data_IF_133329155115
#
_entry.id   IF_133329155115
#
_cell.length_a   1.000
_cell.length_b   1.000
_cell.length_c   1.000
_cell.angle_alpha   90.00
_cell.angle_beta   90.00
_cell.angle_gamma   90.00
#
_symmetry.space_group_name_H-M   'P 1'
#
loop_
_entity.id
_entity.type
_entity.pdbx_description
1 polymer ?
#
# COMPACT_ATOMS: atom_id res chain seq x y z
N UNK A 1 -22.48 -30.69 -13.70
CA UNK A 1 -20.66 -31.14 -14.12
C UNK A 1 -20.63 -30.46 -13.71
N UNK A 2 -20.10 -31.09 -12.31
CA UNK A 2 -18.93 -30.03 -11.32
C UNK A 2 -17.61 -30.50 -12.03
N UNK A 3 -17.01 -28.65 -12.58
CA UNK A 3 -16.09 -29.01 -12.98
C UNK A 3 -14.97 -29.42 -11.59
N UNK A 4 -14.17 -30.45 -11.03
CA UNK A 4 -12.86 -30.31 -10.78
C UNK A 4 -12.06 -29.46 -10.96
N UNK A 5 -11.83 -29.33 -10.21
CA UNK A 5 -10.67 -28.03 -10.42
C UNK A 5 -8.97 -28.71 -9.48
N UNK A 6 -8.30 -29.79 -10.97
CA UNK A 6 -7.09 -29.87 -10.25
C UNK A 6 -6.20 -28.77 -9.77
N UNK A 7 -6.27 -28.99 -8.03
CA UNK A 7 -5.15 -28.58 -7.57
C UNK A 7 -4.13 -29.58 -7.87
N UNK A 8 -3.09 -29.17 -8.65
CA UNK A 8 -1.62 -29.83 -9.00
C UNK A 8 -0.61 -29.69 -8.07
N UNK A 9 -0.79 -28.41 -6.83
CA UNK A 9 0.18 -28.13 -6.13
C UNK A 9 -0.49 -28.15 -4.73
N UNK A 10 -0.50 -29.81 -4.07
CA UNK A 10 -0.42 -29.97 -2.53
C UNK A 10 0.26 -29.08 -1.93
N UNK A 11 -0.07 -27.67 -0.94
CA UNK A 11 0.75 -27.99 -0.12
C UNK A 11 1.07 -28.59 0.94
N UNK A 12 2.01 -29.17 1.08
CA UNK A 12 1.98 -30.52 1.85
C UNK A 12 2.33 -29.51 3.34
N UNK A 13 2.19 -28.61 3.79
CA UNK A 13 1.68 -27.88 5.00
C UNK A 13 1.22 -26.49 4.50
N UNK A 14 0.28 -26.13 5.71
CA UNK A 14 -0.56 -24.75 5.47
C UNK A 14 -0.25 -24.55 7.36
N UNK A 15 0.41 -23.32 7.34
CA UNK A 15 0.43 -22.38 8.29
C UNK A 15 -0.61 -21.55 8.38
N UNK A 16 -1.04 -21.72 9.72
CA UNK A 16 -2.15 -20.33 9.51
C UNK A 16 -1.97 -19.78 11.24
N UNK A 17 -1.56 -18.64 11.06
CA UNK A 17 -1.26 -17.49 12.37
C UNK A 17 -2.14 -16.84 13.11
N UNK A 18 -2.45 -16.72 14.41
CA UNK A 18 -3.52 -15.79 14.73
C UNK A 18 -3.02 -14.71 15.83
N UNK A 19 -3.27 -13.74 16.41
CA UNK A 19 -2.66 -12.91 17.15
C UNK A 19 -3.54 -12.71 18.23
N UNK A 20 -2.88 -12.63 19.06
CA UNK A 20 -4.21 -12.16 20.73
C UNK A 20 -3.65 -11.54 21.95
N UNK A 21 -3.91 -10.53 22.11
CA UNK A 21 -3.81 -9.38 23.20
C UNK A 21 -2.96 -10.41 24.24
N UNK A 22 -2.29 -9.46 25.02
CA UNK A 22 -1.78 -9.60 26.19
C UNK A 22 -2.16 -10.77 27.11
N UNK A 23 -3.62 -9.80 27.22
CA UNK A 23 -4.81 -10.11 28.25
C UNK A 23 -5.45 -11.32 27.83
N UNK A 24 -5.18 -11.88 26.76
CA UNK A 24 -5.57 -13.45 26.31
C UNK A 24 -5.70 -14.23 26.98
N UNK A 25 -6.75 -15.14 27.38
CA UNK A 25 -6.16 -16.58 28.07
C UNK A 25 -5.97 -17.41 26.55
N UNK A 26 -4.37 -17.78 26.70
CA UNK A 26 -4.02 -18.28 25.44
C UNK A 26 -4.04 -20.03 25.84
N UNK A 27 -4.69 -20.23 26.94
CA UNK A 27 -4.83 -21.82 27.47
C UNK A 27 -5.95 -22.01 27.28
N UNK A 28 -6.86 -21.29 27.65
CA UNK A 28 -8.64 -21.56 26.74
C UNK A 28 -8.95 -21.38 25.44
N UNK A 29 -8.10 -20.95 24.91
CA UNK A 29 -8.10 -20.65 23.08
C UNK A 29 -7.33 -21.38 22.26
N UNK A 30 -6.47 -21.96 23.38
CA UNK A 30 -5.75 -23.22 22.73
C UNK A 30 -6.36 -24.39 22.70
N UNK A 31 -7.66 -24.70 24.03
CA UNK A 31 -7.88 -25.81 24.12
C UNK A 31 -9.37 -26.30 22.91
N UNK A 32 -10.04 -24.86 22.97
CA UNK A 32 -11.03 -24.35 21.70
C UNK A 32 -10.52 -24.75 20.85
N UNK A 33 -9.52 -24.51 20.41
CA UNK A 33 -8.92 -24.79 18.68
C UNK A 33 -8.58 -26.37 18.54
N UNK A 34 -8.15 -26.56 19.63
CA UNK A 34 -8.11 -28.29 19.53
C UNK A 34 -9.31 -28.64 19.33
N UNK A 35 -10.40 -28.97 20.38
CA UNK A 35 -11.44 -28.95 20.49
C UNK A 35 -12.34 -28.79 18.89
N UNK A 36 -12.07 -27.48 18.59
CA UNK A 36 -12.44 -27.06 17.12
C UNK A 36 -12.09 -28.22 16.08
N UNK A 37 -10.71 -28.27 15.82
CA UNK A 37 -10.18 -29.09 15.10
C UNK A 37 -10.70 -30.61 15.03
N UNK A 38 -11.04 -30.80 15.83
CA UNK A 38 -11.11 -32.33 16.41
C UNK A 38 -12.63 -32.58 15.44
N UNK A 39 -13.67 -31.83 15.87
CA UNK A 39 -14.62 -31.33 15.11
C UNK A 39 -14.63 -32.07 13.76
N UNK A 40 -13.74 -31.67 12.76
CA UNK A 40 -13.94 -31.25 11.53
C UNK A 40 -13.85 -32.92 10.99
N UNK A 41 -13.12 -33.55 11.39
CA UNK A 41 -13.43 -35.27 11.03
C UNK A 41 -14.96 -36.09 11.11
N UNK A 42 -15.69 -35.36 12.23
CA UNK A 42 -16.99 -35.19 12.01
C UNK A 42 -17.93 -34.93 11.00
N UNK A 43 -17.57 -33.55 10.38
CA UNK A 43 -18.25 -33.43 8.58
C UNK A 43 -16.81 -33.53 7.86
N UNK A 44 -16.34 -35.40 8.22
CA UNK A 44 -15.25 -35.84 6.78
C UNK A 44 -14.43 -35.38 6.41
N UNK A 45 -13.79 -33.99 6.76
CA UNK A 45 -12.87 -33.31 6.41
C UNK A 45 -11.22 -34.44 7.35
N UNK A 46 -10.41 -34.49 7.01
CA UNK A 46 -9.02 -34.92 6.75
C UNK A 46 -8.40 -33.63 7.06
N UNK A 47 -7.75 -33.65 8.51
CA UNK A 47 -7.12 -32.44 9.32
C UNK A 47 -5.64 -32.78 8.79
N UNK A 48 -4.81 -33.93 8.93
CA UNK A 48 -3.47 -34.48 8.70
C UNK A 48 -3.27 -34.33 10.42
N UNK A 49 -1.83 -33.79 10.19
CA UNK A 49 -1.04 -34.02 11.51
C UNK A 49 -1.04 -32.79 12.13
N UNK A 50 -1.57 -32.07 12.87
CA UNK A 50 -2.37 -30.83 13.59
C UNK A 50 -0.56 -30.41 14.92
N UNK A 51 -0.60 -29.17 14.30
CA UNK A 51 1.06 -28.95 14.84
C UNK A 51 0.76 -27.76 15.63
N UNK A 52 0.26 -27.60 16.72
CA UNK A 52 -0.10 -25.82 17.27
C UNK A 52 0.72 -25.66 18.55
N UNK A 53 1.34 -24.37 18.06
CA UNK A 53 2.43 -23.63 18.73
C UNK A 53 2.19 -22.42 19.17
N UNK A 54 2.53 -22.32 20.12
CA UNK A 54 2.04 -20.58 20.78
C UNK A 54 3.28 -19.93 20.98
N UNK A 55 3.48 -18.68 20.99
CA UNK A 55 5.29 -18.12 20.67
C UNK A 55 4.44 -16.70 21.39
N UNK A 56 4.97 -16.32 22.68
CA UNK A 56 5.15 -15.01 22.96
C UNK A 56 5.29 -13.88 22.06
N UNK A 57 5.10 -13.32 21.61
CA UNK A 57 5.43 -11.85 20.73
C UNK A 57 5.91 -10.86 21.36
N UNK A 58 6.92 -10.13 21.39
CA UNK A 58 7.75 -8.70 22.15
C UNK A 58 7.45 -8.32 21.42
N UNK A 59 6.76 -6.67 21.26
CA UNK A 59 6.04 -5.53 20.85
C UNK A 59 7.54 -5.24 20.48
N UNK A 60 8.38 -5.24 20.37
CA UNK A 60 9.89 -4.47 19.54
C UNK A 60 10.34 -5.91 19.07
N UNK A 61 10.49 -6.95 19.14
CA UNK A 61 9.97 -7.83 17.86
C UNK A 61 9.50 -8.02 16.67
N UNK A 62 8.06 -7.75 16.82
CA UNK A 62 7.38 -7.38 16.10
C UNK A 62 7.45 -5.68 15.45
N UNK A 63 7.74 -5.02 15.65
CA UNK A 63 7.80 -3.87 15.18
C UNK A 63 9.35 -3.71 14.23
N UNK A 64 10.08 -4.57 14.36
CA UNK A 64 11.54 -4.48 13.41
C UNK A 64 11.12 -5.75 12.06
N UNK A 65 10.35 -7.14 13.25
CA UNK A 65 11.03 -7.98 11.73
C UNK A 65 10.34 -8.38 10.81
N UNK A 66 8.93 -7.18 10.79
CA UNK A 66 8.37 -7.06 9.03
C UNK A 66 9.30 -6.30 8.13
N UNK A 67 10.33 -5.27 8.94
CA UNK A 67 11.20 -4.89 8.00
C UNK A 67 12.11 -5.70 6.97
N UNK A 68 12.02 -7.40 7.91
CA UNK A 68 13.21 -8.19 6.91
C UNK A 68 12.81 -8.55 5.76
N UNK A 69 11.34 -8.42 5.82
CA UNK A 69 10.52 -9.01 4.67
C UNK A 69 10.83 -8.24 3.18
N UNK A 70 10.72 -6.55 3.58
CA UNK A 70 10.87 -5.67 2.60
C UNK A 70 12.25 -5.58 1.96
N UNK A 71 12.23 -5.84 0.68
CA UNK A 71 13.23 -5.93 -0.17
C UNK A 71 12.93 -4.80 -1.25
N UNK A 72 14.31 -3.80 -1.46
CA UNK A 72 13.81 -3.04 -2.85
C UNK A 72 13.33 -3.61 -4.18
N UNK A 73 12.53 -2.98 -4.26
CA UNK A 73 11.34 -3.40 -5.65
C UNK A 73 11.06 -2.31 -6.95
N UNK A 74 11.86 -2.84 -8.21
CA UNK A 74 11.83 -2.38 -9.28
C UNK A 74 10.23 -2.39 -9.65
N UNK A 75 9.65 -1.37 -9.66
CA UNK A 75 8.06 -1.41 -10.04
C UNK A 75 8.25 -1.04 -11.50
N UNK A 76 8.56 0.19 -12.42
CA UNK A 76 8.21 0.49 -13.29
C UNK A 76 9.60 -0.06 -14.25
N UNK A 77 9.86 1.02 -15.47
CA UNK A 77 11.13 0.99 -16.06
C UNK A 77 12.13 2.15 -15.06
N UNK A 78 11.08 3.07 -15.04
CA UNK A 78 12.36 4.03 -14.47
C UNK A 78 12.25 4.14 -12.50
N UNK A 79 11.14 3.60 -12.08
CA UNK A 79 10.55 3.71 -10.60
C UNK A 79 11.36 1.97 -10.04
N UNK A 80 11.93 2.84 -8.52
CA UNK A 80 12.20 1.53 -7.87
C UNK A 80 11.98 2.38 -6.45
N UNK A 81 11.17 1.20 -5.49
CA UNK A 81 10.95 1.95 -4.53
C UNK A 81 12.14 0.88 -3.17
N UNK A 82 12.45 1.96 -2.56
CA UNK A 82 13.21 1.12 -1.52
C UNK A 82 13.31 1.13 -0.15
N UNK A 83 13.15 0.55 0.61
CA UNK A 83 12.83 0.91 2.18
C UNK A 83 14.19 2.09 2.73
N UNK A 84 13.81 2.74 3.61
CA UNK A 84 14.38 4.03 4.35
C UNK A 84 15.84 3.34 4.75
N UNK A 85 15.63 2.20 5.16
CA UNK A 85 16.80 1.22 5.97
C UNK A 85 17.39 0.55 5.40
N UNK A 86 17.37 0.25 3.69
CA UNK A 86 18.09 -0.30 2.81
C UNK A 86 19.16 0.78 2.26
N UNK A 87 20.42 0.30 2.28
CA UNK A 87 20.79 0.89 1.49
C UNK A 87 20.90 0.55 -0.22
N UNK A 88 20.85 1.53 -1.38
CA UNK A 88 20.69 0.63 -2.13
C UNK A 88 21.69 1.43 -3.56
N UNK A 89 22.20 1.11 -4.78
CA UNK A 89 22.86 1.59 -5.81
C UNK A 89 21.97 2.03 -6.82
N UNK A 90 21.28 2.53 -7.22
CA UNK A 90 20.75 3.03 -7.87
C UNK A 90 21.05 2.59 -9.68
N UNK A 91 20.40 2.09 -10.38
CA UNK A 91 21.39 2.26 -11.91
C UNK A 91 21.47 3.24 -12.58
N UNK A 92 21.62 3.43 -13.66
CA UNK A 92 21.50 4.65 -14.71
C UNK A 92 20.29 4.95 -14.97
N UNK A 93 19.88 6.38 -14.82
CA UNK A 93 18.50 6.52 -15.43
C UNK A 93 17.49 6.07 -13.89
N UNK A 94 17.92 5.18 -12.71
CA UNK A 94 16.96 4.84 -12.32
C UNK A 94 16.27 5.77 -11.18
N UNK A 95 14.76 5.77 -11.00
CA UNK A 95 14.63 6.98 -9.98
C UNK A 95 14.15 6.01 -8.76
N UNK A 96 14.67 6.66 -7.86
CA UNK A 96 14.33 5.84 -6.31
C UNK A 96 13.18 6.48 -5.46
N UNK A 97 12.59 5.52 -4.86
CA UNK A 97 11.44 6.11 -4.19
C UNK A 97 11.75 5.39 -2.89
N UNK A 98 12.40 6.09 -2.10
CA UNK A 98 12.55 6.18 -0.39
C UNK A 98 11.22 5.96 0.46
N UNK A 99 10.67 5.48 0.84
CA UNK A 99 9.74 4.86 1.75
C UNK A 99 10.09 4.30 2.93
N UNK A 100 9.35 4.93 4.20
CA UNK A 100 9.24 4.32 5.69
C UNK A 100 7.40 3.46 5.11
N UNK A 101 7.26 2.46 4.90
CA UNK A 101 5.75 2.08 4.66
C UNK A 101 5.22 2.10 6.47
N UNK A 102 5.37 2.32 7.28
CA UNK A 102 5.35 2.46 8.35
C UNK A 102 3.81 2.37 9.06
N UNK A 103 2.84 3.23 9.59
CA UNK A 103 1.53 2.58 9.67
C UNK A 103 0.74 3.12 8.89
N UNK A 104 1.31 3.67 7.77
CA UNK A 104 0.20 4.20 6.59
C UNK A 104 0.10 3.07 5.57
N UNK A 105 -1.09 3.00 5.07
CA UNK A 105 -1.09 2.46 3.46
C UNK A 105 -0.67 2.80 2.92
N UNK A 106 0.00 1.43 1.60
CA UNK A 106 0.34 2.31 0.63
C UNK A 106 2.19 1.96 0.30
N UNK A 107 2.43 0.55 0.67
CA UNK A 107 3.93 0.27 1.04
C UNK A 107 4.82 0.21 -0.65
N UNK A 108 3.54 0.77 -1.52
CA UNK A 108 4.21 0.96 -2.94
C UNK A 108 4.06 -0.48 -4.13
N UNK A 109 4.22 -1.92 -3.24
CA UNK A 109 4.21 -2.64 -3.39
C UNK A 109 2.93 -4.20 -3.82
N UNK A 110 1.45 -2.89 -3.25
CA UNK A 110 0.19 -3.69 -3.80
C UNK A 110 -0.03 -3.40 -5.38
N UNK A 111 -0.75 -4.60 -5.61
CA UNK A 111 -0.85 -4.35 -7.13
C UNK A 111 -1.80 -3.06 -7.90
N UNK A 112 -2.76 -2.77 -7.33
CA UNK A 112 -3.29 -1.39 -7.55
C UNK A 112 -2.23 -0.04 -7.35
N UNK A 113 -1.35 0.32 -6.33
CA UNK A 113 -0.15 0.71 -6.44
C UNK A 113 0.66 0.68 -7.52
N UNK A 114 1.41 -0.73 -8.23
CA UNK A 114 2.13 -0.58 -8.97
C UNK A 114 1.31 0.11 -10.26
N UNK A 115 -0.08 -0.39 -10.48
CA UNK A 115 -0.61 0.07 -11.63
C UNK A 115 -0.76 1.18 -12.06
N UNK A 116 -1.12 2.27 -10.47
CA UNK A 116 -0.80 3.74 -10.58
C UNK A 116 0.45 4.23 -11.08
N UNK A 117 1.14 3.47 -10.43
CA UNK A 117 2.59 4.01 -10.66
C UNK A 117 3.30 3.95 -12.06
N UNK A 118 2.76 2.94 -12.72
CA UNK A 118 2.86 2.59 -14.39
C UNK A 118 1.73 3.61 -14.78
N UNK A 119 0.72 3.91 -14.71
CA UNK A 119 -0.06 5.02 -15.18
C UNK A 119 0.43 6.48 -15.46
N UNK A 120 0.74 6.55 -14.14
CA UNK A 120 1.88 8.23 -13.77
C UNK A 120 3.29 8.08 -14.73
N UNK A 121 4.14 6.70 -14.67
CA UNK A 121 4.96 6.60 -15.80
C UNK A 121 4.87 7.29 -17.46
N UNK A 122 3.56 6.87 -18.02
CA UNK A 122 2.62 6.21 -19.16
C UNK A 122 2.28 8.06 -19.10
N UNK A 123 1.50 8.44 -18.25
CA UNK A 123 1.19 9.82 -18.58
C UNK A 123 1.58 11.18 -18.74
N UNK A 124 2.99 11.38 -17.66
CA UNK A 124 3.55 12.16 -17.12
C UNK A 124 4.98 12.89 -18.31
N UNK A 125 5.33 14.02 -18.44
CA UNK A 125 6.27 14.19 -19.59
C UNK A 125 6.87 15.75 -19.04
N UNK A 126 6.52 16.45 -17.89
CA UNK A 126 7.15 16.72 -17.22
C UNK A 126 6.95 18.43 -17.63
N UNK A 127 6.48 19.02 -16.07
CA UNK A 127 5.70 20.35 -15.99
C UNK A 127 3.92 20.63 -15.69
N UNK A 128 3.57 18.86 -15.77
CA UNK A 128 2.03 18.42 -15.37
C UNK A 128 2.05 19.07 -14.24
N UNK A 129 0.77 19.35 -13.60
CA UNK A 129 0.22 19.61 -12.42
C UNK A 129 -0.59 18.35 -11.50
N UNK A 130 -0.07 17.84 -10.76
CA UNK A 130 -1.10 16.72 -10.68
C UNK A 130 -1.51 16.80 -9.12
N UNK A 131 -2.73 16.32 -9.43
CA UNK A 131 -3.30 15.94 -7.38
C UNK A 131 -3.55 14.45 -7.05
N UNK A 132 -2.73 14.37 -5.83
CA UNK A 132 -2.77 12.61 -5.58
C UNK A 132 -3.98 12.82 -4.26
N UNK A 133 -4.75 11.96 -4.37
CA UNK A 133 -6.16 12.08 -3.80
C UNK A 133 -6.09 10.89 -2.78
N UNK A 134 -6.18 10.58 -1.54
CA UNK A 134 -5.75 9.39 -0.64
C UNK A 134 -4.38 9.09 -1.01
N UNK A 135 -3.59 10.37 -0.64
CA UNK A 135 -2.26 10.22 -0.75
C UNK A 135 -1.50 9.07 0.05
N UNK A 136 -2.02 8.45 1.13
CA UNK A 136 -1.71 7.51 2.06
C UNK A 136 0.36 7.80 2.56
N UNK A 137 0.81 6.76 2.27
CA UNK A 137 2.74 7.23 2.33
C UNK A 137 3.32 8.26 1.88
N UNK A 138 2.33 8.78 0.85
CA UNK A 138 3.17 10.10 -0.37
C UNK A 138 3.89 8.95 -1.19
N UNK A 139 3.34 7.59 -1.94
CA UNK A 139 4.05 7.20 -2.62
C UNK A 139 4.09 7.60 -4.00
N UNK A 140 2.43 7.95 -4.44
CA UNK A 140 1.91 8.60 -5.72
C UNK A 140 2.55 9.85 -6.12
N UNK A 141 2.61 10.58 -4.93
CA UNK A 141 3.27 12.07 -4.89
C UNK A 141 4.83 12.00 -5.30
N UNK A 142 5.29 11.64 -4.52
CA UNK A 142 7.10 11.35 -5.11
C UNK A 142 7.53 10.61 -5.96
N UNK A 143 6.47 9.78 -6.66
CA UNK A 143 6.65 9.38 -8.30
C UNK A 143 6.23 10.54 -8.81
N UNK A 144 5.80 10.81 -8.81
CA UNK A 144 5.09 12.37 -9.89
C UNK A 144 6.08 13.37 -9.72
N UNK A 145 6.72 13.95 -8.92
CA UNK A 145 7.83 14.87 -8.90
C UNK A 145 8.95 14.05 -9.52
N UNK A 146 9.45 12.70 -9.30
CA UNK A 146 10.57 12.28 -9.57
C UNK A 146 10.06 12.09 -11.34
N UNK A 147 9.22 11.57 -11.88
CA UNK A 147 8.84 11.97 -13.10
C UNK A 147 8.19 13.24 -13.68
N UNK A 148 9.12 14.76 -12.99
CA UNK A 148 8.73 15.92 -13.55
C UNK A 148 7.65 16.43 -13.50
N UNK A 149 6.76 16.11 -12.53
CA UNK A 149 5.69 16.80 -12.24
C UNK A 149 5.83 17.98 -11.92
N UNK A 150 5.26 19.45 -12.13
CA UNK A 150 5.75 20.71 -11.83
C UNK A 150 5.34 20.98 -10.40
N UNK A 151 4.37 20.47 -9.78
CA UNK A 151 3.41 20.41 -8.38
C UNK A 151 2.57 19.92 -8.44
N UNK A 152 2.77 19.43 -7.11
CA UNK A 152 1.44 18.15 -6.88
C UNK A 152 1.40 18.45 -5.29
N UNK A 153 0.06 18.62 -5.47
CA UNK A 153 -0.84 18.34 -4.41
C UNK A 153 -1.58 17.46 -3.98
N UNK A 154 -1.21 17.24 -2.67
CA UNK A 154 -1.50 15.55 -1.87
C UNK A 154 -2.65 15.99 -0.76
N UNK A 155 -3.50 15.37 -1.45
CA UNK A 155 -4.74 15.17 -0.03
C UNK A 155 -5.17 13.50 0.85
N UNK A 156 -4.58 13.43 2.17
CA UNK A 156 -5.86 12.65 2.71
C UNK A 156 -7.30 13.07 4.32
N UNK A 157 -7.48 12.30 4.38
CA UNK A 157 -8.42 12.35 5.22
C UNK A 157 -7.87 12.11 6.49
N UNK A 158 -7.05 11.02 6.89
CA UNK A 158 -6.34 11.08 8.28
C UNK A 158 -5.14 12.08 8.15
N UNK A 159 -5.13 12.94 9.19
CA UNK A 159 -3.91 13.34 10.08
C UNK A 159 -3.08 12.42 10.27
N UNK A 160 -2.83 11.17 10.01
CA UNK A 160 -1.78 10.25 10.23
C UNK A 160 -0.98 10.13 8.97
N UNK A 161 -1.83 9.66 8.16
CA UNK A 161 -1.04 9.39 6.81
C UNK A 161 -0.82 10.61 6.32
N UNK A 162 -1.41 12.27 6.47
CA UNK A 162 -0.75 13.43 6.29
C UNK A 162 0.61 13.71 6.89
N UNK A 163 0.68 13.11 8.05
CA UNK A 163 2.59 13.18 8.43
C UNK A 163 3.02 12.02 8.01
N UNK A 164 2.78 11.01 7.76
CA UNK A 164 3.47 9.69 6.61
C UNK A 164 3.83 10.36 6.10
N UNK A 165 3.01 11.00 4.86
CA UNK A 165 3.04 11.33 3.48
C UNK A 165 4.02 12.26 4.03
N UNK A 166 4.43 13.18 4.38
CA UNK A 166 5.32 14.30 4.74
C UNK A 166 6.85 13.61 5.13
N UNK A 167 6.98 12.97 6.29
CA UNK A 167 7.83 12.10 6.92
C UNK A 167 8.52 11.69 5.21
N UNK A 168 8.19 10.81 4.80
CA UNK A 168 8.50 9.52 3.71
C UNK A 168 9.33 11.03 2.46
N UNK A 169 8.29 11.93 2.01
CA UNK A 169 8.72 13.20 1.36
C UNK A 169 10.25 13.91 2.20
N UNK A 170 10.09 14.17 3.04
CA UNK A 170 11.26 14.67 3.49
C UNK A 170 12.45 14.03 3.60
N UNK A 171 12.50 12.23 3.23
CA UNK A 171 13.33 11.36 2.88
C UNK A 171 13.96 11.39 1.17
N UNK A 172 13.38 12.26 0.86
CA UNK A 172 13.55 12.19 -0.65
C UNK A 172 13.95 13.47 -0.87
N UNK A 173 14.89 13.92 -1.66
CA UNK A 173 15.73 15.21 -1.45
C UNK A 173 14.90 15.81 -3.46
N UNK A 174 14.84 17.18 -2.65
CA UNK A 174 14.46 18.05 -4.24
C UNK A 174 12.64 17.72 -4.40
N UNK A 175 11.93 17.31 -3.22
CA UNK A 175 10.66 17.56 -3.35
C UNK A 175 10.05 18.52 -2.88
N UNK A 176 10.15 19.62 -3.09
CA UNK A 176 9.90 21.09 -2.66
C UNK A 176 8.24 21.52 -3.40
N UNK A 177 8.10 20.62 -4.34
CA UNK A 177 7.08 21.13 -5.45
C UNK A 177 5.84 19.49 -4.61
N UNK A 178 5.94 19.15 -3.80
CA UNK A 178 4.98 18.28 -3.17
C UNK A 178 4.73 19.28 -1.90
N UNK A 179 2.75 19.67 -2.06
CA UNK A 179 2.54 20.05 -0.80
C UNK A 179 1.32 18.97 -0.51
N UNK A 180 1.92 18.72 1.12
CA UNK A 180 0.15 18.22 1.55
C UNK A 180 -0.27 18.58 2.37
N UNK A 181 -1.72 18.32 2.28
CA UNK A 181 -2.76 18.73 3.45
C UNK A 181 -3.92 18.04 3.41
N UNK A 182 -4.56 17.76 4.97
CA UNK A 182 -5.40 16.89 5.16
C UNK A 182 -6.65 17.62 4.23
N UNK A 183 -7.44 16.82 3.45
CA UNK A 183 -9.29 16.95 2.99
C UNK A 183 -9.43 16.14 2.71
N UNK A 184 -11.14 16.23 2.95
CA UNK A 184 -12.24 15.32 2.48
C UNK A 184 -12.07 15.08 0.39
N UNK A 185 -11.87 13.81 0.20
CA UNK A 185 -11.16 14.09 -1.05
C UNK A 185 -10.69 15.19 -2.06
N UNK A 186 -11.50 15.83 -2.70
CA UNK A 186 -11.22 17.26 -3.66
C UNK A 186 -12.59 18.43 -2.95
N UNK A 187 -13.31 18.08 -1.92
CA UNK A 187 -14.17 19.10 -1.39
C UNK A 187 -12.90 20.36 -1.16
N UNK A 188 -13.49 21.39 -1.76
CA UNK A 188 -12.97 22.56 -1.47
C UNK A 188 -11.60 22.85 -2.32
N UNK A 189 -11.06 21.94 -3.14
CA UNK A 189 -10.06 21.78 -4.03
C UNK A 189 -10.34 23.14 -5.20
N UNK A 190 -9.81 24.11 -5.69
CA UNK A 190 -10.07 25.04 -6.34
C UNK A 190 -8.97 25.03 -7.50
N UNK A 191 -7.96 24.24 -7.20
CA UNK A 191 -6.72 23.63 -8.46
C UNK A 191 -7.04 22.63 -9.35
N UNK A 192 -6.80 23.09 -10.36
CA UNK A 192 -6.77 22.42 -11.52
C UNK A 192 -5.90 21.95 -11.81
N UNK A 193 -5.99 20.52 -12.50
CA UNK A 193 -4.82 19.62 -12.62
C UNK A 193 -4.48 18.78 -13.58
N UNK A 194 -3.28 18.57 -14.39
CA UNK A 194 -3.16 18.17 -15.72
C UNK A 194 -3.68 16.38 -15.35
N UNK A 195 -2.71 16.29 -14.09
CA UNK A 195 -3.33 14.73 -14.11
C UNK A 195 -3.90 14.44 -12.36
N UNK A 196 -5.27 13.85 -12.33
CA UNK A 196 -6.03 13.70 -11.23
C UNK A 196 -5.45 11.89 -10.65
N UNK A 197 -4.96 11.41 -9.37
CA UNK A 197 -4.73 10.13 -9.37
C UNK A 197 -5.20 9.75 -8.17
N UNK A 198 -5.96 8.17 -7.92
CA UNK A 198 -6.62 8.78 -6.68
C UNK A 198 -6.64 6.50 -6.30
N UNK A 199 -5.70 6.41 -5.30
CA UNK A 199 -5.58 4.65 -5.33
C UNK A 199 -5.90 4.65 -4.15
N UNK A 200 -7.65 4.59 -3.73
CA UNK A 200 -7.94 4.62 -2.67
C UNK A 200 -9.87 3.41 -2.65
N UNK A 201 -10.53 3.09 -1.79
CA UNK A 201 -11.59 2.43 -2.39
C UNK A 201 -12.29 2.47 -2.93
N UNK A 202 -13.13 1.62 -4.06
CA UNK A 202 -13.76 1.56 -4.90
C UNK A 202 -14.85 2.12 -4.56
N UNK A 203 -15.77 2.23 -3.46
CA UNK A 203 -16.95 2.51 -2.69
C UNK A 203 -16.65 4.40 -2.61
N UNK A 204 -15.60 4.37 -2.52
CA UNK A 204 -15.21 6.21 -2.30
C UNK A 204 -14.61 6.82 -3.79
N UNK A 205 -14.55 5.83 -4.62
CA UNK A 205 -14.20 6.57 -6.02
C UNK A 205 -15.05 7.05 -6.44
N UNK A 206 -16.81 6.78 -6.38
CA UNK A 206 -18.08 7.58 -7.10
C UNK A 206 -17.91 8.67 -6.57
N UNK A 207 -17.84 9.19 -4.86
CA UNK A 207 -18.07 10.58 -4.71
C UNK A 207 -16.93 11.49 -5.00
N UNK A 208 -16.25 10.88 -5.35
CA UNK A 208 -14.67 11.92 -6.26
C UNK A 208 -15.21 12.19 -7.27
N UNK A 209 -16.16 11.44 -8.37
CA UNK A 209 -15.90 11.77 -10.18
C UNK A 209 -16.51 13.01 -10.49
N UNK A 210 -17.42 13.87 -9.75
CA UNK A 210 -17.96 14.82 -9.95
C UNK A 210 -17.16 16.02 -9.99
N UNK A 211 -16.42 15.80 -8.73
CA UNK A 211 -15.46 16.89 -8.49
C UNK A 211 -13.91 16.71 -9.67
N UNK A 212 -13.76 15.44 -9.27
CA UNK A 212 -12.27 15.33 -10.66
C UNK A 212 -12.38 15.88 -11.73
N UNK A 213 -13.78 15.42 -12.30
CA UNK A 213 -14.47 15.85 -14.05
C UNK A 213 -14.02 17.63 -13.87
N UNK A 214 -14.66 18.18 -12.47
CA UNK A 214 -14.33 19.98 -12.52
C UNK A 214 -12.89 20.25 -12.34
N UNK A 215 -11.92 19.44 -11.57
CA UNK A 215 -10.50 20.11 -11.61
C UNK A 215 -9.66 18.95 -12.20
N UNK A 216 -10.22 18.31 -13.20
CA UNK A 216 -9.23 18.13 -14.38
C UNK A 216 -9.35 18.95 -15.65
N UNK A 217 -7.97 18.90 -15.74
CA UNK A 217 -8.01 20.30 -17.42
C UNK A 217 -8.41 19.46 -18.45
N UNK A 218 -8.80 19.95 -19.18
CA UNK A 218 -9.24 19.44 -20.94
C UNK A 218 -7.82 18.71 -21.09
N UNK A 219 -8.34 17.56 -21.70
CA UNK A 219 -6.97 16.77 -22.07
C UNK A 219 -6.25 15.80 -20.74
N UNK A 220 -6.63 16.35 -19.80
CA UNK A 220 -5.98 15.38 -18.99
C UNK A 220 -6.57 14.39 -18.28
N UNK A 221 -5.94 13.70 -17.44
CA UNK A 221 -5.81 12.36 -17.02
C UNK A 221 -6.48 11.69 -15.16
N UNK A 222 -7.50 11.28 -15.11
CA UNK A 222 -7.94 10.66 -14.08
C UNK A 222 -7.84 9.16 -14.33
N UNK A 223 -6.55 8.92 -12.91
CA UNK A 223 -6.22 7.34 -12.84
C UNK A 223 -6.89 7.11 -11.42
N UNK A 224 -7.66 6.07 -11.53
CA UNK A 224 -8.66 5.07 -10.54
C UNK A 224 -8.25 3.77 -10.41
#
# INVERSE_FOLDING_TARGET
RQRQMCIRDRVETVKITAYYPESADIEAITKQVNERLAELTDFGLETGDINLVTQELVEEDWAENWKKYYEPARITHDLTIVPSWTDYEASVGEKIIKLDPGMAFGTGTHPTTKMSLFALEQVLRGGETVIDVGTGSGVLSIASSLLGAKEIYAYDLDDVAVRVAQENIDMNPGMENIHVATGDLLKGVTQEADVIVANILADILIHLTEDAYRLVKDEGYLIM
#
